data_IF_923013446780
#
_entry.id   IF_923013446780
#
_cell.length_a   1.000
_cell.length_b   1.000
_cell.length_c   1.000
_cell.angle_alpha   90.00
_cell.angle_beta   90.00
_cell.angle_gamma   90.00
#
_symmetry.space_group_name_H-M   'P 1'
#
loop_
_entity.id
_entity.type
_entity.pdbx_description
1 polymer ?
#
# COMPACT_ATOMS: atom_id res chain seq x y z
N UNK A 1 -0.94 4.68 -26.10
CA UNK A 1 -2.76 4.32 -26.92
C UNK A 1 -2.27 5.69 -27.82
N UNK A 2 -2.45 5.68 -29.08
CA UNK A 2 -3.41 7.09 -29.79
C UNK A 2 -4.75 7.43 -28.90
N UNK A 3 -5.10 8.23 -28.70
CA UNK A 3 -6.59 8.79 -28.20
C UNK A 3 -7.47 8.45 -29.66
N UNK A 4 -8.37 7.50 -28.78
CA UNK A 4 -9.79 7.77 -29.64
C UNK A 4 -10.21 9.32 -29.82
N UNK A 5 -10.81 9.46 -30.98
CA UNK A 5 -11.34 10.67 -31.41
C UNK A 5 -12.97 10.94 -30.88
N UNK A 6 -13.81 9.80 -30.67
CA UNK A 6 -14.81 9.54 -30.32
C UNK A 6 -15.47 9.55 -28.39
N UNK A 7 -14.30 9.25 -28.01
CA UNK A 7 -14.11 8.94 -26.59
C UNK A 7 -12.66 9.43 -25.66
N UNK A 8 -13.04 10.47 -24.53
CA UNK A 8 -11.68 10.64 -24.09
C UNK A 8 -11.21 8.93 -23.23
N UNK A 9 -11.14 7.98 -23.71
CA UNK A 9 -10.15 6.68 -23.51
C UNK A 9 -9.07 6.84 -23.77
N UNK A 10 -8.39 7.08 -23.15
CA UNK A 10 -6.95 7.29 -23.06
C UNK A 10 -6.16 6.43 -21.91
N UNK A 11 -6.41 5.55 -20.98
CA UNK A 11 -5.51 4.71 -20.67
C UNK A 11 -6.23 3.61 -19.87
N UNK A 12 -5.84 2.30 -19.64
CA UNK A 12 -6.37 1.06 -19.24
C UNK A 12 -7.79 1.23 -18.31
N UNK A 13 -7.76 2.45 -17.44
CA UNK A 13 -8.87 2.83 -16.33
C UNK A 13 -9.84 3.61 -16.97
N UNK A 14 -9.46 4.23 -18.13
CA UNK A 14 -10.53 4.98 -18.73
C UNK A 14 -11.72 4.23 -19.28
N UNK A 15 -10.93 3.10 -19.43
CA UNK A 15 -11.93 2.01 -20.51
C UNK A 15 -12.53 0.91 -19.50
N UNK A 16 -11.76 1.04 -18.16
CA UNK A 16 -12.57 0.14 -17.25
C UNK A 16 -13.70 0.93 -16.61
N UNK A 17 -13.75 2.24 -16.36
CA UNK A 17 -14.74 2.84 -15.72
C UNK A 17 -15.92 2.66 -16.87
N UNK A 18 -15.46 3.32 -18.44
CA UNK A 18 -16.65 2.70 -19.37
C UNK A 18 -17.34 1.81 -19.58
N UNK A 19 -16.70 0.61 -19.73
CA UNK A 19 -17.47 -0.75 -19.32
C UNK A 19 -18.27 -1.28 -18.05
N UNK A 20 -17.95 -0.70 -16.40
CA UNK A 20 -18.51 -0.62 -15.80
C UNK A 20 -20.00 0.39 -15.93
N UNK A 21 -19.75 1.54 -16.76
CA UNK A 21 -21.28 2.27 -17.08
C UNK A 21 -21.71 1.24 -17.74
N UNK A 22 -20.96 0.60 -18.55
CA UNK A 22 -22.08 0.55 -19.31
C UNK A 22 -22.77 -1.24 -19.40
N UNK A 23 -21.93 -2.15 -18.83
CA UNK A 23 -21.73 -3.20 -18.17
C UNK A 23 -21.46 -3.66 -16.64
N UNK A 24 -22.54 -3.31 -15.78
CA UNK A 24 -22.06 -3.62 -14.15
C UNK A 24 -21.53 -4.63 -13.77
N UNK A 25 -22.02 -5.84 -14.33
CA UNK A 25 -21.20 -7.27 -14.11
C UNK A 25 -20.17 -7.63 -14.40
N UNK A 26 -19.49 -6.75 -15.47
CA UNK A 26 -18.50 -6.95 -16.08
C UNK A 26 -17.26 -7.16 -15.36
N UNK A 27 -16.60 -8.56 -14.97
CA UNK A 27 -15.26 -8.37 -13.78
C UNK A 27 -14.58 -8.09 -14.65
N UNK A 28 -13.50 -6.75 -14.28
CA UNK A 28 -12.10 -6.57 -15.05
C UNK A 28 -10.97 -6.83 -14.41
N UNK A 29 -9.83 -6.88 -14.64
CA UNK A 29 -8.43 -7.41 -14.73
C UNK A 29 -7.20 -6.42 -14.96
N UNK A 30 -7.12 -6.10 -14.47
CA UNK A 30 -5.74 -5.26 -14.87
C UNK A 30 -4.68 -6.29 -14.79
N UNK A 31 -3.66 -6.25 -15.70
CA UNK A 31 -2.41 -6.79 -16.00
C UNK A 31 -1.06 -5.11 -16.69
N UNK A 32 -0.38 -5.26 -15.34
CA UNK A 32 0.73 -4.07 -15.92
C UNK A 32 2.44 -4.48 -15.42
N UNK A 33 3.51 -3.90 -16.08
CA UNK A 33 4.77 -3.92 -15.54
C UNK A 33 4.69 -2.66 -15.02
N UNK A 34 4.02 -1.68 -14.36
CA UNK A 34 4.11 -0.59 -13.84
C UNK A 34 3.19 0.15 -13.22
N UNK A 35 2.65 -0.32 -11.73
CA UNK A 35 1.99 -0.20 -10.87
C UNK A 35 2.90 0.82 -9.80
N UNK A 36 2.98 1.95 -9.95
CA UNK A 36 3.67 2.68 -9.17
C UNK A 36 2.38 2.93 -7.59
N UNK A 37 2.64 3.07 -6.78
CA UNK A 37 1.70 3.51 -5.27
C UNK A 37 0.57 4.20 -5.86
N UNK A 38 0.91 5.55 -6.14
CA UNK A 38 0.00 6.16 -6.48
C UNK A 38 -1.03 5.82 -7.11
N UNK A 39 -0.72 5.19 -8.79
CA UNK A 39 -1.91 4.89 -9.76
C UNK A 39 -2.90 3.49 -9.02
N UNK A 40 -1.41 2.54 -8.13
CA UNK A 40 -2.67 1.63 -7.54
C UNK A 40 -3.20 1.76 -6.86
N UNK A 41 -2.94 2.96 -5.67
CA UNK A 41 -4.60 3.01 -5.30
C UNK A 41 -5.73 3.95 -5.92
N UNK A 42 -5.42 4.45 -6.94
CA UNK A 42 -5.96 5.28 -7.36
C UNK A 42 -6.84 4.43 -8.58
N UNK A 43 -6.58 2.94 -9.25
CA UNK A 43 -7.25 2.29 -9.57
C UNK A 43 -8.01 1.56 -8.88
N UNK A 44 -7.62 0.80 -7.13
CA UNK A 44 -8.14 -0.03 -6.35
C UNK A 44 -9.66 1.29 -5.92
N UNK A 45 -9.29 2.28 -5.56
CA UNK A 45 -10.31 3.76 -4.87
C UNK A 45 -11.18 3.51 -6.23
N UNK A 46 -11.03 3.88 -7.87
CA UNK A 46 -12.32 4.26 -8.51
C UNK A 46 -12.63 2.76 -9.60
N UNK A 47 -11.54 1.55 -9.43
CA UNK A 47 -12.22 1.05 -10.76
C UNK A 47 -12.45 -0.31 -9.87
N UNK A 48 -12.16 -0.52 -8.42
CA UNK A 48 -11.84 -1.57 -7.64
C UNK A 48 -11.95 -3.41 -8.39
N UNK A 49 -10.83 -3.47 -9.31
CA UNK A 49 -11.46 -4.48 -10.13
C UNK A 49 -10.89 -6.07 -9.33
N UNK A 50 -11.62 -6.57 -10.30
CA UNK A 50 -11.89 -8.09 -9.65
C UNK A 50 -9.90 -8.75 -9.79
N UNK A 51 -9.29 -8.27 -10.53
CA UNK A 51 -8.11 -8.63 -10.71
C UNK A 51 -6.66 -7.69 -10.93
N UNK A 52 -5.82 -7.85 -10.22
CA UNK A 52 -4.68 -6.87 -9.96
C UNK A 52 -3.24 -7.53 -10.01
N UNK A 53 -2.79 -7.47 -11.15
CA UNK A 53 -2.09 -8.40 -11.70
C UNK A 53 -0.37 -7.82 -12.10
N UNK A 54 0.85 -7.76 -11.37
CA UNK A 54 1.90 -7.34 -12.26
C UNK A 54 2.95 -8.35 -13.14
N UNK A 55 2.13 -7.82 -14.33
CA UNK A 55 3.07 -8.53 -15.59
C UNK A 55 3.89 -9.72 -15.34
N UNK A 56 5.17 -9.09 -14.62
CA UNK A 56 6.32 -9.99 -14.19
C UNK A 56 5.68 -11.39 -13.52
N UNK A 57 4.73 -10.96 -12.27
CA UNK A 57 4.08 -12.22 -11.70
C UNK A 57 3.32 -12.92 -12.38
N UNK A 58 2.99 -12.99 -13.66
CA UNK A 58 2.31 -13.90 -14.46
C UNK A 58 2.78 -14.81 -15.26
N UNK A 59 2.38 -15.98 -14.49
CA UNK A 59 2.53 -17.10 -15.76
C UNK A 59 1.81 -18.12 -16.02
N UNK A 60 2.23 -19.08 -17.29
CA UNK A 60 0.59 -20.02 -17.50
C UNK A 60 -0.40 -20.71 -16.64
N UNK A 61 0.18 -21.13 -15.98
CA UNK A 61 -0.42 -21.64 -14.48
C UNK A 61 -1.31 -20.76 -13.87
N UNK A 62 -0.49 -19.40 -13.32
CA UNK A 62 -1.18 -18.40 -12.59
C UNK A 62 -2.97 -18.21 -13.39
N UNK A 63 -2.74 -17.84 -14.85
CA UNK A 63 -3.63 -17.33 -15.40
C UNK A 63 -5.43 -18.45 -15.34
N UNK A 64 -4.66 -19.86 -15.38
CA UNK A 64 -5.82 -20.07 -15.12
C UNK A 64 -6.41 -20.27 -13.23
N UNK A 65 -5.17 -20.40 -12.38
CA UNK A 65 -5.77 -19.71 -11.37
C UNK A 65 -6.40 -18.49 -10.90
N UNK A 66 -6.05 -17.33 -11.54
CA UNK A 66 -6.89 -16.10 -11.92
C UNK A 66 -7.98 -16.00 -12.17
N UNK A 67 -8.72 -16.77 -13.18
CA UNK A 67 -9.55 -16.97 -13.60
C UNK A 67 -10.63 -17.49 -12.67
N UNK A 68 -10.10 -19.03 -12.25
CA UNK A 68 -10.68 -19.44 -11.33
C UNK A 68 -11.44 -18.69 -10.09
N UNK A 69 -10.30 -18.20 -9.35
CA UNK A 69 -10.99 -17.09 -8.36
C UNK A 69 -11.53 -15.73 -8.78
N UNK A 70 -11.46 -15.23 -10.14
CA UNK A 70 -12.46 -14.11 -9.81
C UNK A 70 -13.90 -14.76 -10.67
N UNK A 71 -13.68 -16.04 -11.24
CA UNK A 71 -15.23 -17.09 -11.79
C UNK A 71 -16.02 -16.93 -10.12
N UNK A 72 -15.41 -16.98 -9.62
CA UNK A 72 -15.77 -17.79 -8.05
C UNK A 72 -16.06 -16.02 -7.49
N UNK A 73 -15.97 -15.00 -7.86
CA UNK A 73 -16.13 -13.86 -6.91
C UNK A 73 -15.41 -13.41 -6.22
N UNK A 74 -14.04 -14.28 -6.23
CA UNK A 74 -13.12 -13.80 -5.74
C UNK A 74 -11.76 -12.25 -6.29
N UNK A 75 -11.37 -11.38 -5.31
CA UNK A 75 -10.36 -10.69 -5.81
C UNK A 75 -8.99 -11.09 -5.84
N UNK A 76 -8.70 -11.20 -7.11
CA UNK A 76 -7.16 -11.47 -7.29
C UNK A 76 -6.04 -10.36 -7.11
N UNK A 77 -5.33 -11.02 -6.38
CA UNK A 77 -4.15 -9.64 -5.99
C UNK A 77 -3.11 -10.74 -6.35
N UNK A 78 -1.54 -10.18 -6.99
CA UNK A 78 -0.25 -10.80 -7.61
C UNK A 78 0.27 -10.48 -6.40
N UNK A 79 1.54 -11.14 -5.78
CA UNK A 79 2.47 -11.07 -4.73
C UNK A 79 3.01 -9.96 -4.77
N UNK A 80 3.49 -8.97 -6.15
CA UNK A 80 4.13 -7.46 -5.96
C UNK A 80 3.20 -6.32 -5.89
N UNK A 81 1.99 -6.63 -6.22
CA UNK A 81 0.75 -6.02 -6.17
C UNK A 81 0.41 -5.79 -4.46
N UNK A 82 0.07 -7.20 -3.77
CA UNK A 82 0.20 -7.34 -2.66
C UNK A 82 1.20 -7.12 -1.79
N UNK A 83 2.25 -7.00 -2.08
CA UNK A 83 3.39 -6.55 -1.25
C UNK A 83 3.65 -4.68 -1.65
N UNK A 84 3.05 -4.00 -2.48
CA UNK A 84 3.39 -2.53 -2.66
C UNK A 84 1.73 -2.05 -1.58
N UNK A 85 0.31 -2.81 -2.00
CA UNK A 85 0.09 -2.26 -1.08
C UNK A 85 -0.29 -2.60 0.10
N UNK A 86 0.58 -3.64 0.96
CA UNK A 86 1.13 -3.45 2.36
C UNK A 86 2.19 -2.06 2.56
N UNK A 87 3.52 -2.15 1.75
CA UNK A 87 4.13 -0.88 1.94
C UNK A 87 3.15 0.36 2.03
N UNK A 88 2.28 0.81 1.26
CA UNK A 88 0.94 1.65 1.28
C UNK A 88 0.26 1.86 2.46
N UNK A 89 0.01 0.43 3.30
CA UNK A 89 -0.27 0.64 4.39
C UNK A 89 0.22 0.74 5.38
N UNK A 90 1.42 -0.15 5.25
CA UNK A 90 2.41 0.59 6.38
C UNK A 90 3.06 2.10 6.22
N UNK A 91 3.30 2.92 4.93
CA UNK A 91 3.50 3.98 5.51
C UNK A 91 2.60 4.93 5.66
N UNK A 92 1.41 5.02 5.33
CA UNK A 92 0.48 5.62 5.69
C UNK A 92 -0.14 5.48 7.31
N UNK A 93 0.19 4.23 7.98
CA UNK A 93 0.40 3.78 9.38
C UNK A 93 1.55 4.09 10.03
N UNK A 94 2.86 4.06 9.27
CA UNK A 94 3.79 5.08 10.27
C UNK A 94 3.60 6.33 10.14
N UNK A 95 3.00 7.18 9.23
CA UNK A 95 2.51 8.58 9.06
C UNK A 95 1.00 8.89 10.03
N UNK A 96 0.52 7.94 11.13
CA UNK A 96 -0.33 8.71 11.89
C UNK A 96 0.36 9.49 12.67
N UNK A 97 0.07 10.44 13.16
CA UNK A 97 0.21 11.91 13.65
C UNK A 97 1.35 11.19 15.06
N UNK A 98 1.01 10.40 15.81
CA UNK A 98 1.24 10.06 17.10
C UNK A 98 2.71 8.53 16.46
N UNK A 99 2.72 8.10 15.99
CA UNK A 99 3.77 7.40 15.57
C UNK A 99 4.76 8.28 14.88
N UNK A 100 4.29 9.34 14.14
CA UNK A 100 5.71 10.42 13.70
C UNK A 100 6.26 10.88 14.74
N UNK A 101 5.46 11.29 15.69
CA UNK A 101 6.06 12.12 16.77
C UNK A 101 7.14 11.55 17.59
N UNK A 102 6.37 10.10 17.78
CA UNK A 102 7.45 9.10 18.42
C UNK A 102 9.06 9.32 17.96
N UNK A 103 8.66 8.69 16.10
CA UNK A 103 9.62 8.84 15.87
C UNK A 103 10.54 10.27 16.02
N UNK A 104 9.96 11.32 15.85
CA UNK A 104 10.93 12.73 15.84
C UNK A 104 11.10 12.85 17.21
N UNK A 105 10.71 12.20 18.36
CA UNK A 105 11.12 12.36 20.08
C UNK A 105 11.97 11.83 20.12
N UNK A 106 12.35 10.07 19.39
CA UNK A 106 13.23 9.08 19.39
C UNK A 106 14.73 9.95 18.63
N UNK A 107 14.31 10.61 17.78
CA UNK A 107 15.50 10.86 16.55
C UNK A 107 15.93 12.46 17.10
N UNK A 108 15.50 13.42 18.12
CA UNK A 108 15.91 14.38 19.30
C UNK A 108 16.78 13.65 20.32
N UNK A 109 16.46 12.48 20.49
CA UNK A 109 17.89 11.52 21.85
C UNK A 109 16.02 11.61 23.14
N UNK A 110 15.92 11.90 22.97
CA UNK A 110 14.38 11.62 23.94
C UNK A 110 14.38 10.06 24.41
N UNK A 111 15.14 9.76 25.57
CA UNK A 111 14.53 8.38 25.83
C UNK A 111 13.13 8.30 26.34
N UNK A 112 13.14 6.20 25.80
CA UNK A 112 11.84 6.11 26.15
C UNK A 112 10.86 6.48 26.93
N UNK A 113 11.26 6.17 28.02
CA UNK A 113 10.74 6.44 29.53
C UNK A 113 10.17 7.49 29.51
N UNK A 114 10.77 9.21 29.05
CA UNK A 114 10.49 10.44 29.16
C UNK A 114 9.63 10.88 28.12
N UNK A 115 9.35 10.05 26.97
CA UNK A 115 8.51 10.13 25.99
C UNK A 115 6.94 10.01 26.34
N UNK A 116 6.61 9.87 27.08
CA UNK A 116 4.95 10.45 28.07
C UNK A 116 5.07 12.01 28.43
N UNK A 117 6.20 12.47 28.66
CA UNK A 117 6.06 13.98 29.03
C UNK A 117 5.86 14.98 28.05
N UNK A 118 5.77 14.23 27.05
CA UNK A 118 5.74 15.16 25.40
C UNK A 118 4.74 14.84 24.79
N UNK A 119 4.11 13.93 24.73
CA UNK A 119 2.55 13.22 24.01
C UNK A 119 1.75 12.97 25.03
N UNK A 120 0.24 12.62 24.95
CA UNK A 120 -0.90 12.34 25.56
C UNK A 120 -0.83 10.27 25.81
N UNK A 121 0.05 9.89 25.73
CA UNK A 121 0.60 8.67 26.06
C UNK A 121 0.83 7.78 27.31
N UNK A 122 0.51 6.81 27.34
CA UNK A 122 1.24 5.65 28.88
C UNK A 122 2.46 5.63 28.24
N UNK A 123 3.15 5.23 28.88
CA UNK A 123 4.84 4.06 29.01
C UNK A 123 4.25 3.08 27.96
N UNK A 124 3.23 2.75 28.48
CA UNK A 124 3.08 1.11 27.76
C UNK A 124 2.24 1.15 26.28
N UNK A 125 1.97 1.86 25.96
CA UNK A 125 1.07 2.16 24.85
C UNK A 125 2.23 3.05 23.98
N UNK A 126 3.27 3.91 24.41
CA UNK A 126 4.64 4.26 23.68
C UNK A 126 5.44 2.99 23.30
N UNK A 127 5.60 1.96 23.89
CA UNK A 127 6.39 0.49 23.93
C UNK A 127 5.51 -0.13 22.98
N UNK A 128 4.56 -0.29 22.96
CA UNK A 128 3.50 -1.31 22.23
C UNK A 128 3.12 -0.07 20.85
N UNK A 129 3.07 1.16 20.22
CA UNK A 129 3.61 1.41 19.20
C UNK A 129 4.90 1.92 18.53
N UNK A 130 5.85 1.46 19.63
CA UNK A 130 7.44 1.66 19.13
C UNK A 130 7.24 0.15 18.55
N UNK A 131 7.29 -1.07 18.77
CA UNK A 131 6.95 -2.76 18.52
C UNK A 131 6.23 -2.28 17.07
N UNK A 132 4.94 -1.91 17.14
CA UNK A 132 4.32 -1.68 15.08
C UNK A 132 5.07 -0.86 14.83
N UNK A 133 5.80 0.51 15.35
CA UNK A 133 6.61 0.79 14.18
C UNK A 133 7.98 0.28 13.59
N UNK A 134 8.55 -0.16 14.16
CA UNK A 134 9.62 -1.56 14.08
C UNK A 134 8.91 -2.52 13.11
N UNK A 135 7.77 -3.25 13.41
CA UNK A 135 7.37 -4.05 12.50
C UNK A 135 6.76 -3.26 11.08
N UNK A 136 6.48 -2.02 10.92
CA UNK A 136 6.27 -1.45 10.24
C UNK A 136 7.21 -1.10 9.33
N UNK A 137 8.29 -0.83 9.89
CA UNK A 137 9.96 -0.42 9.03
C UNK A 137 10.83 -1.66 8.52
N UNK A 138 10.08 -2.68 8.95
CA UNK A 138 10.93 -4.14 8.96
C UNK A 138 11.77 -4.49 9.24
N UNK A 139 11.60 -3.94 11.08
CA UNK A 139 13.31 -4.26 11.50
C UNK A 139 12.43 -4.83 12.99
N UNK A 140 11.84 -5.85 12.78
CA UNK A 140 11.48 -6.47 14.13
C UNK A 140 11.94 -6.23 15.32
N UNK A 141 13.54 -6.77 15.15
CA UNK A 141 14.60 -6.89 16.75
C UNK A 141 15.20 -5.44 16.59
N UNK A 142 15.01 -4.13 15.55
CA UNK A 142 15.71 -3.08 15.93
C UNK A 142 15.70 -2.83 17.07
N UNK A 143 16.57 -1.48 17.35
CA UNK A 143 16.56 -0.60 18.05
C UNK A 143 16.36 0.81 18.04
N UNK A 144 16.07 1.42 18.59
CA UNK A 144 15.64 3.27 18.32
C UNK A 144 16.47 3.83 17.19
N UNK A 145 17.85 3.44 17.34
CA UNK A 145 19.10 3.80 16.07
C UNK A 145 18.20 3.35 14.97
N UNK A 146 18.17 2.60 14.67
CA UNK A 146 17.49 1.54 13.46
C UNK A 146 16.22 2.27 13.07
N UNK A 147 15.70 2.30 14.18
CA UNK A 147 14.01 3.06 13.74
C UNK A 147 14.09 4.64 12.91
N UNK A 148 14.84 5.02 13.74
CA UNK A 148 15.27 6.49 13.39
C UNK A 148 16.41 6.59 12.18
N UNK A 149 17.23 5.67 11.51
CA UNK A 149 17.69 5.31 9.95
C UNK A 149 16.84 4.75 9.24
N UNK A 150 15.91 3.98 9.43
CA UNK A 150 15.28 3.70 8.65
C UNK A 150 14.13 4.65 8.06
N UNK A 151 13.82 5.77 8.67
CA UNK A 151 12.47 6.73 8.82
C UNK A 151 13.52 7.82 8.15
N UNK A 152 14.38 8.10 8.29
CA UNK A 152 15.19 9.11 7.58
C UNK A 152 15.56 8.62 5.81
N UNK A 153 15.56 7.17 5.64
CA UNK A 153 15.78 6.69 4.85
C UNK A 153 14.50 6.64 3.83
N UNK A 154 13.43 6.68 4.45
CA UNK A 154 11.76 6.49 3.86
C UNK A 154 11.30 8.59 3.82
N UNK A 155 12.59 9.39 4.40
CA UNK A 155 11.88 10.72 4.31
C UNK A 155 10.87 10.89 5.11
N UNK A 156 10.68 10.59 6.25
CA UNK A 156 9.83 10.84 7.32
C UNK A 156 10.04 11.73 8.47
N UNK A 157 11.42 11.99 8.35
CA UNK A 157 12.10 13.27 9.18
C UNK A 157 13.36 13.75 8.51
#
# INVERSE_FOLDING_TARGET
MPQSLEKKLSCGQDIALFLMERYPNCKIIFISGFFNKIKLQNIINTVNPAGLIEKSDLTYDSIRLIFKKVLAGQVYRSEKINGTINEIKLSSSIFDGLNREIIVLIDKGITTKNIPNYIDLSLSAVHKRKSTIKELLNIPKGNDEDIVREARKMGLI
#
